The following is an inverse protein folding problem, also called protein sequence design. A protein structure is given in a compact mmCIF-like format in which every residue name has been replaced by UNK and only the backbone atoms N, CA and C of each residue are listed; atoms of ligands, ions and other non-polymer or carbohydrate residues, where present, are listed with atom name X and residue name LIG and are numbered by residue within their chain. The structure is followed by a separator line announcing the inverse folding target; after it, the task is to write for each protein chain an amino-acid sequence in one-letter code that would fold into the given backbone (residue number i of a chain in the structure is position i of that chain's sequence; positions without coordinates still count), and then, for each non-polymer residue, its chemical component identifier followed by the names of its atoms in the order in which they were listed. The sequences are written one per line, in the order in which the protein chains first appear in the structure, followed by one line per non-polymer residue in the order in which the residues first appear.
data_IF_303676152503
#
_entry.id   IF_303676152503
#
_cell.length_a   1.000
_cell.length_b   1.000
_cell.length_c   1.000
_cell.angle_alpha   90.00
_cell.angle_beta   90.00
_cell.angle_gamma   90.00
#
_symmetry.space_group_name_H-M   'P 1'
#
loop_
_entity.id
_entity.type
_entity.pdbx_description
1 polymer ?
#
# COMPACT_ATOMS: atom_id res chain seq x y z
N UNK A 1 -7.84 18.48 56.63
CA UNK A 1 -7.69 19.05 54.90
C UNK A 1 -6.36 18.22 54.11
N UNK A 2 -6.56 16.77 54.47
CA UNK A 2 -5.65 15.78 53.82
C UNK A 2 -6.10 15.55 52.38
N UNK A 3 -6.79 16.26 51.22
CA UNK A 3 -7.34 15.29 49.90
C UNK A 3 -6.72 16.24 49.13
N UNK A 4 -6.08 17.64 49.14
CA UNK A 4 -4.80 18.02 48.12
C UNK A 4 -3.79 17.59 47.87
N UNK A 5 -3.23 16.43 48.29
CA UNK A 5 -1.89 15.76 48.20
C UNK A 5 -1.92 14.96 47.22
N UNK A 6 -3.05 14.36 46.37
CA UNK A 6 -3.32 13.73 45.98
C UNK A 6 -3.54 14.22 44.55
N UNK A 7 -3.90 15.42 44.32
CA UNK A 7 -4.15 16.14 42.90
C UNK A 7 -2.73 16.04 42.34
N UNK A 8 -1.58 16.61 42.63
CA UNK A 8 -0.48 16.70 42.09
C UNK A 8 0.00 15.75 41.18
N UNK A 9 0.22 14.26 41.60
CA UNK A 9 0.93 12.96 41.07
C UNK A 9 -0.35 12.63 40.09
N UNK A 10 -1.57 12.97 40.52
CA UNK A 10 -2.83 12.75 39.28
C UNK A 10 -2.63 13.78 38.18
N UNK A 11 -2.13 15.17 38.33
CA UNK A 11 -1.75 15.88 36.63
C UNK A 11 -0.69 15.61 36.37
N UNK A 12 0.51 15.76 37.08
CA UNK A 12 1.43 14.75 36.32
C UNK A 12 1.38 13.37 35.41
N UNK A 13 0.48 12.28 36.25
CA UNK A 13 0.18 11.04 35.37
C UNK A 13 -0.72 11.90 34.02
N UNK A 14 -1.40 12.52 34.41
CA UNK A 14 -2.64 12.73 32.81
C UNK A 14 -1.38 13.62 31.58
N UNK A 15 -0.63 14.19 32.28
CA UNK A 15 0.88 14.64 31.20
C UNK A 15 1.13 13.63 29.83
N UNK A 16 1.08 12.00 30.62
CA UNK A 16 1.95 11.20 29.63
C UNK A 16 1.18 10.49 29.10
N UNK A 17 -0.19 10.79 29.23
CA UNK A 17 -1.67 10.08 28.32
C UNK A 17 -1.50 11.12 27.07
N UNK A 18 -0.85 12.28 27.01
CA UNK A 18 -0.94 13.19 25.76
C UNK A 18 -0.11 13.03 23.91
N UNK A 19 0.09 11.57 24.56
CA UNK A 19 1.72 11.39 23.40
C UNK A 19 0.75 10.52 22.07
N UNK A 20 -0.26 10.43 22.36
CA UNK A 20 -0.53 9.47 21.06
C UNK A 20 -1.12 10.23 20.04
N UNK A 21 -0.94 11.21 19.27
CA UNK A 21 -1.22 11.68 17.91
C UNK A 21 -0.90 10.41 16.85
N UNK A 22 -1.51 10.10 16.52
CA UNK A 22 -1.26 9.09 14.69
C UNK A 22 -0.73 10.75 13.86
N UNK A 23 0.17 10.65 13.79
CA UNK A 23 1.26 12.03 12.62
C UNK A 23 0.99 11.24 11.61
N UNK A 24 -0.05 11.66 10.77
CA UNK A 24 -0.22 11.69 9.48
C UNK A 24 1.16 11.70 8.77
N UNK A 25 1.58 11.01 8.33
CA UNK A 25 3.29 11.65 7.71
C UNK A 25 3.13 12.05 6.19
N UNK A 26 3.01 13.67 6.59
CA UNK A 26 2.95 14.76 5.44
C UNK A 26 4.38 15.21 5.12
N UNK A 27 5.24 14.07 5.04
CA UNK A 27 6.68 14.11 4.06
C UNK A 27 5.75 14.27 2.62
N UNK A 28 6.90 14.74 1.83
CA UNK A 28 6.30 14.57 0.25
C UNK A 28 6.76 13.29 0.13
N UNK A 29 5.67 12.62 -0.56
CA UNK A 29 5.96 11.42 -1.74
C UNK A 29 6.69 11.39 -2.14
N UNK A 30 7.84 10.40 -2.41
CA UNK A 30 9.16 9.79 -3.11
C UNK A 30 8.26 8.65 -3.36
N UNK A 31 9.10 8.78 -4.76
CA UNK A 31 8.24 7.37 -5.52
C UNK A 31 10.24 6.68 -5.45
N UNK A 32 10.23 5.06 -5.09
CA UNK A 32 11.41 4.81 -4.66
C UNK A 32 12.27 4.38 -6.46
N UNK A 33 13.40 4.38 -6.69
CA UNK A 33 13.87 3.51 -7.82
C UNK A 33 14.04 1.95 -7.56
N UNK A 34 13.16 2.42 -8.63
CA UNK A 34 13.21 0.16 -8.56
C UNK A 34 13.97 -0.07 -10.12
N UNK A 35 14.74 0.51 -10.73
CA UNK A 35 15.64 0.07 -12.16
C UNK A 35 15.04 -0.01 -13.33
N UNK A 36 13.35 -0.13 -13.37
CA UNK A 36 12.76 -0.59 -14.16
C UNK A 36 11.35 0.31 -14.00
N UNK A 37 10.98 1.26 -15.17
CA UNK A 37 9.25 2.17 -15.00
C UNK A 37 8.48 1.06 -15.16
N UNK A 38 7.88 1.17 -14.56
CA UNK A 38 6.37 0.38 -14.97
C UNK A 38 4.87 1.09 -14.86
N UNK A 39 4.34 0.99 -16.21
CA UNK A 39 2.99 1.94 -16.21
C UNK A 39 1.87 0.85 -15.73
N UNK A 40 0.83 2.15 -15.12
CA UNK A 40 -0.46 1.02 -14.90
C UNK A 40 -1.52 1.73 -14.65
N UNK A 41 -2.50 1.62 -15.05
CA UNK A 41 -3.88 2.15 -14.70
C UNK A 41 -3.98 1.50 -12.90
N UNK A 42 -4.40 2.07 -12.52
CA UNK A 42 -4.83 1.95 -10.76
C UNK A 42 -6.58 2.40 -10.18
N UNK A 43 -7.27 1.02 -9.84
CA UNK A 43 -8.35 1.94 -9.69
C UNK A 43 -8.24 2.03 -8.00
N UNK A 44 -8.77 2.81 -7.07
CA UNK A 44 -8.80 2.53 -5.41
C UNK A 44 -10.08 2.54 -5.42
N UNK A 45 -10.24 2.02 -4.05
CA UNK A 45 -11.78 1.59 -3.56
C UNK A 45 -12.74 2.69 -3.71
N UNK A 46 -12.93 3.74 -4.07
CA UNK A 46 -13.84 4.85 -4.41
C UNK A 46 -13.65 5.07 -5.93
N UNK A 47 -13.58 4.06 -6.67
CA UNK A 47 -13.74 4.11 -8.30
C UNK A 47 -12.95 5.44 -8.97
N UNK A 48 -11.78 5.43 -8.48
CA UNK A 48 -11.05 6.95 -8.71
C UNK A 48 -10.25 5.86 -9.53
N UNK A 49 -9.94 6.35 -10.92
CA UNK A 49 -9.14 5.99 -11.76
C UNK A 49 -7.82 6.84 -11.97
N UNK A 50 -6.68 5.92 -12.00
CA UNK A 50 -5.04 6.98 -12.15
C UNK A 50 -4.14 6.36 -12.81
N UNK A 51 -4.07 6.77 -13.63
CA UNK A 51 -2.56 6.65 -14.85
C UNK A 51 -1.08 7.01 -13.69
N UNK A 52 -0.68 5.93 -13.70
CA UNK A 52 0.50 5.97 -13.26
C UNK A 52 1.63 5.39 -14.00
N UNK A 53 3.20 6.01 -13.50
CA UNK A 53 3.96 5.82 -13.87
C UNK A 53 5.26 5.47 -12.63
N UNK A 54 6.18 4.78 -13.15
CA UNK A 54 7.12 4.25 -12.26
C UNK A 54 6.55 3.72 -10.43
N UNK A 55 5.58 2.90 -11.34
CA UNK A 55 4.67 2.52 -10.11
C UNK A 55 5.20 0.69 -9.70
N UNK A 56 5.21 0.96 -8.24
CA UNK A 56 5.86 0.37 -7.33
C UNK A 56 4.89 0.27 -6.14
N UNK A 57 5.44 -1.50 -5.52
CA UNK A 57 5.07 -1.87 -4.38
C UNK A 57 5.91 -2.08 -3.11
N UNK A 58 5.99 -1.53 -2.05
CA UNK A 58 7.23 -1.34 -1.23
C UNK A 58 8.69 -1.01 -1.22
N UNK A 59 8.25 -0.22 -2.35
CA UNK A 59 9.45 0.11 -3.43
C UNK A 59 9.96 -1.14 -4.22
N UNK A 60 9.21 -2.02 -4.58
CA UNK A 60 9.74 -3.13 -5.64
C UNK A 60 8.82 -3.42 -6.78
N UNK A 61 9.11 -3.95 -7.79
CA UNK A 61 8.44 -4.12 -8.90
C UNK A 61 8.25 -5.60 -9.07
N UNK A 62 7.82 -6.12 -7.98
CA UNK A 62 6.88 -7.41 -8.09
C UNK A 62 5.98 -7.65 -6.56
N UNK A 63 4.99 -8.50 -7.31
CA UNK A 63 3.69 -8.59 -6.08
C UNK A 63 4.08 -9.63 -5.18
N UNK A 64 4.21 -9.97 -3.82
CA UNK A 64 4.52 -10.59 -2.94
C UNK A 64 3.66 -10.93 -1.83
N UNK A 65 3.47 -12.19 -1.81
CA UNK A 65 1.97 -12.52 -0.70
C UNK A 65 2.31 -13.91 -0.34
N UNK A 66 1.49 -14.35 0.46
CA UNK A 66 1.39 -15.54 1.24
C UNK A 66 0.49 -17.07 0.26
N UNK A 67 0.82 -18.03 -0.22
CA UNK A 67 0.16 -18.90 -0.58
C UNK A 67 0.20 -20.29 -0.04
N UNK A 68 -1.13 -20.59 0.76
CA UNK A 68 -0.21 -21.71 1.75
C UNK A 68 0.76 -21.69 2.70
N UNK A 69 1.41 -22.61 2.61
CA UNK A 69 2.57 -22.06 3.89
C UNK A 69 3.92 -21.45 3.20
N UNK A 70 3.70 -21.37 1.76
CA UNK A 70 4.97 -20.19 1.29
C UNK A 70 4.74 -18.89 1.11
N UNK A 71 5.94 -18.08 0.66
CA UNK A 71 6.12 -16.70 0.13
C UNK A 71 6.36 -16.97 -1.44
N UNK A 72 5.25 -16.33 -2.14
CA UNK A 72 5.52 -15.98 -3.75
C UNK A 72 5.78 -14.80 -3.88
N UNK A 73 6.84 -14.56 -5.06
CA UNK A 73 7.12 -12.84 -5.59
C UNK A 73 6.70 -13.51 -7.20
N UNK A 74 5.82 -12.56 -7.62
CA UNK A 74 5.52 -12.36 -9.04
C UNK A 74 6.39 -11.09 -9.74
N UNK A 75 7.01 -11.42 -10.51
CA UNK A 75 7.49 -9.79 -11.39
C UNK A 75 5.87 -9.01 -11.86
N UNK A 76 6.21 -7.77 -11.68
CA UNK A 76 5.50 -6.49 -12.50
C UNK A 76 5.27 -6.91 -14.24
N UNK A 77 6.31 -7.75 -14.76
CA UNK A 77 6.29 -8.20 -16.31
C UNK A 77 5.47 -9.44 -16.78
N UNK A 78 5.30 -9.92 -15.37
CA UNK A 78 4.11 -11.33 -15.92
C UNK A 78 3.15 -11.33 -15.56
N UNK A 79 2.71 -10.00 -14.94
CA UNK A 79 1.41 -9.55 -14.22
C UNK A 79 0.67 -8.62 -15.06
N UNK A 80 -0.95 -9.23 -15.91
CA UNK A 80 -1.21 -8.27 -16.73
C UNK A 80 -2.14 -7.43 -16.22
N UNK A 81 -2.84 -8.08 -14.95
CA UNK A 81 -3.57 -7.67 -13.95
C UNK A 81 -3.95 -7.77 -12.22
N UNK A 82 -4.35 -7.14 -11.59
CA UNK A 82 -4.48 -7.34 -9.98
C UNK A 82 -5.46 -6.86 -9.87
N UNK A 83 -6.49 -8.12 -8.98
CA UNK A 83 -7.55 -7.46 -8.13
C UNK A 83 -7.90 -7.60 -6.73
N UNK A 84 -8.17 -6.86 -6.26
CA UNK A 84 -7.19 -6.96 -4.36
C UNK A 84 -8.81 -7.20 -3.84
N UNK A 85 -9.26 -7.96 -3.04
CA UNK A 85 -10.30 -7.88 -1.91
C UNK A 85 -9.93 -8.23 -0.54
N UNK A 86 -10.41 -7.42 0.01
CA UNK A 86 -11.01 -7.26 1.39
C UNK A 86 -11.67 -8.36 2.11
N UNK A 87 -11.16 -9.12 3.03
CA UNK A 87 -12.23 -10.06 3.85
C UNK A 87 -11.80 -10.16 5.02
N UNK A 88 -12.75 -9.95 6.11
CA UNK A 88 -11.95 -10.72 7.41
C UNK A 88 -10.69 -10.01 8.31
N UNK A 89 -10.26 -9.12 7.72
CA UNK A 89 -8.89 -8.13 8.03
C UNK A 89 -8.04 -8.92 6.84
N UNK A 90 -7.98 -10.05 6.07
CA UNK A 90 -7.55 -10.53 4.92
C UNK A 90 -7.53 -9.54 3.52
N UNK A 91 -6.63 -9.41 3.01
CA UNK A 91 -6.50 -8.58 1.64
C UNK A 91 -5.61 -9.89 0.84
N UNK A 92 -6.53 -10.37 0.22
CA UNK A 92 -6.31 -11.29 -1.19
C UNK A 92 -5.86 -10.68 -2.52
N UNK A 93 -4.92 -10.65 -3.39
CA UNK A 93 -4.84 -10.26 -4.41
C UNK A 93 -4.77 -11.63 -5.23
N UNK A 94 -5.89 -11.47 -6.08
CA UNK A 94 -6.18 -11.97 -7.78
C UNK A 94 -5.50 -11.41 -8.27
N UNK A 95 -4.31 -12.46 -8.82
CA UNK A 95 -3.37 -12.30 -10.02
C UNK A 95 -3.71 -12.40 -11.37
N UNK A 96 -3.62 -11.88 -12.39
CA UNK A 96 -3.84 -12.45 -13.86
C UNK A 96 -2.50 -12.40 -14.24
N UNK A 97 -2.04 -13.12 -14.91
CA UNK A 97 -0.61 -13.43 -15.45
C UNK A 97 -0.74 -13.04 -16.88
N UNK A 98 0.13 -12.88 -17.97
CA UNK A 98 0.10 -12.49 -19.60
C UNK A 98 -0.12 -14.10 -20.13
N UNK A 99 -0.04 -14.98 -19.45
CA UNK A 99 -0.48 -15.97 -20.28
C UNK A 99 -2.17 -16.74 -19.82
N UNK A 100 -3.05 -15.92 -19.18
CA UNK A 100 -4.55 -15.88 -18.64
C UNK A 100 -4.63 -16.75 -17.63
N UNK A 101 -3.42 -16.98 -16.75
CA UNK A 101 -3.68 -17.93 -15.53
C UNK A 101 -3.72 -17.31 -14.17
N UNK A 102 -4.14 -17.65 -13.51
CA UNK A 102 -4.69 -17.05 -12.66
C UNK A 102 -3.96 -17.53 -11.20
N UNK A 103 -3.22 -16.54 -10.15
CA UNK A 103 -2.57 -16.80 -9.16
C UNK A 103 -3.39 -15.72 -7.79
N UNK A 104 -3.80 -16.36 -6.80
CA UNK A 104 -4.09 -15.60 -5.76
C UNK A 104 -3.28 -15.80 -4.53
N UNK A 105 -2.50 -14.51 -4.33
CA UNK A 105 -2.15 -14.36 -2.82
C UNK A 105 -2.83 -13.67 -1.77
N UNK A 106 -2.12 -13.96 -0.43
CA UNK A 106 -2.32 -12.65 0.74
C UNK A 106 -1.37 -11.83 1.31
N UNK A 107 -1.62 -10.66 0.41
CA UNK A 107 -0.65 -9.61 1.09
C UNK A 107 -0.80 -8.92 1.83
N UNK A 108 0.25 -8.10 2.42
CA UNK A 108 -0.13 -7.17 3.46
C UNK A 108 -0.48 -5.90 2.97
N UNK A 109 -1.40 -5.79 3.82
CA UNK A 109 -2.78 -4.67 3.52
C UNK A 109 -2.30 -3.34 3.52
N UNK A 110 -0.99 -3.16 4.72
CA UNK A 110 -0.57 -1.54 5.07
C UNK A 110 0.47 -1.31 4.20
N UNK A 111 1.44 -2.31 3.11
CA UNK A 111 1.79 -2.36 1.99
C UNK A 111 2.12 -0.66 1.42
N UNK A 112 2.25 0.14 1.37
CA UNK A 112 2.13 1.08 0.65
C UNK A 112 3.01 1.07 -1.16
N UNK A 113 1.89 1.11 -1.66
CA UNK A 113 2.55 1.38 -3.35
C UNK A 113 2.49 2.73 -3.86
N UNK A 114 3.59 3.30 -4.82
CA UNK A 114 4.10 4.32 -5.13
C UNK A 114 3.60 4.44 -6.49
N UNK A 115 3.79 5.65 -6.85
CA UNK A 115 3.38 6.23 -8.60
C UNK A 115 3.65 7.57 -8.65
N UNK A 116 3.90 7.79 -10.10
CA UNK A 116 4.09 9.12 -10.40
C UNK A 116 2.75 9.58 -11.84
N UNK A 117 2.16 10.68 -11.40
CA UNK A 117 0.78 10.71 -12.29
C UNK A 117 1.33 12.48 -12.90
N UNK A 118 0.82 12.47 -14.10
CA UNK A 118 0.86 13.90 -14.60
C UNK A 118 1.09 14.97 -13.61
N UNK A 119 0.65 15.32 -12.55
CA UNK A 119 0.63 16.02 -11.90
C UNK A 119 1.51 15.99 -10.48
N UNK A 120 2.00 14.97 -9.85
CA UNK A 120 2.79 14.78 -8.98
C UNK A 120 3.10 13.13 -8.89
N UNK A 121 3.18 12.75 -7.18
CA UNK A 121 3.24 11.65 -7.08
C UNK A 121 2.38 11.27 -5.76
N UNK A 122 2.23 9.53 -5.93
CA UNK A 122 1.05 9.40 -5.32
C UNK A 122 1.96 8.17 -4.51
N UNK A 123 1.01 7.95 -3.34
CA UNK A 123 1.58 6.78 -2.11
C UNK A 123 0.01 6.14 -1.99
N UNK A 124 -0.10 5.12 -1.63
CA UNK A 124 -1.78 4.28 -1.46
C UNK A 124 -1.53 3.36 -0.67
N UNK A 125 -1.76 2.46 0.24
CA UNK A 125 -2.31 1.48 1.15
C UNK A 125 -2.52 0.66 -0.03
N UNK A 126 -2.15 -0.89 0.16
CA UNK A 126 -2.18 -2.32 -0.60
C UNK A 126 -4.04 -2.46 -0.42
N UNK A 127 -4.71 -2.58 0.85
CA UNK A 127 -6.06 -2.13 1.04
C UNK A 127 -7.04 -1.00 0.24
N UNK A 128 -6.39 -0.16 -0.12
CA UNK A 128 -7.28 1.04 -0.86
C UNK A 128 -7.21 0.94 -1.90
N UNK A 129 -6.91 -0.04 -3.01
CA UNK A 129 -6.49 -0.20 -3.83
C UNK A 129 -7.60 -1.21 -4.29
N UNK A 130 -8.40 -0.93 -5.49
CA UNK A 130 -9.85 -1.75 -6.11
C UNK A 130 -8.71 -3.20 -6.90
N UNK A 131 -7.74 -2.54 -8.16
CA UNK A 131 -7.50 -3.53 -9.35
C UNK A 131 -6.07 -2.50 -9.50
N UNK A 132 -5.28 -3.18 -10.18
CA UNK A 132 -3.97 -2.40 -11.28
C UNK A 132 -3.80 -3.43 -12.65
N UNK A 133 -4.42 -2.57 -13.41
CA UNK A 133 -3.93 -3.23 -14.94
C UNK A 133 -2.30 -3.10 -15.10
N UNK A 134 -1.91 -3.69 -15.81
CA UNK A 134 -0.35 -3.29 -16.53
C UNK A 134 -0.47 -2.64 -17.70
N UNK A 135 0.06 -1.93 -17.95
CA UNK A 135 0.43 -1.50 -19.16
C UNK A 135 1.61 -1.89 -20.27
N UNK A 136 2.41 -2.76 -18.78
CA UNK A 136 3.83 -2.96 -19.91
C UNK A 136 4.88 -1.98 -19.27
N UNK A 137 6.28 -1.92 -19.84
CA UNK A 137 7.04 -1.29 -19.12
C UNK A 137 6.78 0.59 -19.79
N UNK A 138 7.02 1.45 -18.69
CA UNK A 138 6.81 2.55 -19.22
C UNK A 138 8.18 3.09 -20.18
N UNK A 139 7.62 3.90 -20.79
CA UNK A 139 9.06 4.71 -21.66
C UNK A 139 9.64 5.95 -20.65
N UNK A 140 11.06 6.13 -20.62
CA UNK A 140 11.91 6.84 -19.92
C UNK A 140 11.61 8.28 -19.83
#
# INVERSE_FOLDING_TARGET
MKKRSYVIPVIILSLFTLGMGNMEDTAPVTVPDTGTNYAVVMVDQSDVSMDLEKFSCGGRAFMSGKRGGGLLSIPFEEIRSVHFFLKDEVLTAKITLNDDTSVSLIVEKNRPCYGKFSHGFMKINMRDIKSILFKGQGKE
#
